data_IF_254411358907
#
_entry.id   IF_254411358907
#
_cell.length_a   1.000
_cell.length_b   1.000
_cell.length_c   1.000
_cell.angle_alpha   90.00
_cell.angle_beta   90.00
_cell.angle_gamma   90.00
#
_symmetry.space_group_name_H-M   'P 1'
#
loop_
_entity.id
_entity.type
_entity.pdbx_description
1 polymer ?
#
# COMPACT_ATOMS: atom_id res chain seq x y z
N UNK A 1 4.65 14.56 -5.05
CA UNK A 1 4.11 15.46 -4.39
C UNK A 1 4.60 16.54 -4.00
N UNK A 2 5.91 16.72 -3.87
CA UNK A 2 6.53 18.18 -3.72
C UNK A 2 6.21 19.08 -4.43
N UNK A 3 6.28 18.64 -5.92
CA UNK A 3 5.84 19.99 -7.01
C UNK A 3 4.19 19.90 -6.77
N UNK A 4 3.25 19.05 -6.76
CA UNK A 4 2.15 19.52 -6.31
C UNK A 4 1.70 20.40 -5.42
N UNK A 5 2.47 20.31 -4.01
CA UNK A 5 2.59 21.08 -3.16
C UNK A 5 2.70 22.48 -3.21
N UNK A 6 4.04 22.92 -3.86
CA UNK A 6 4.25 23.91 -4.32
C UNK A 6 3.61 24.87 -5.60
N UNK A 7 2.90 24.45 -6.49
CA UNK A 7 1.77 24.73 -7.30
C UNK A 7 0.24 24.53 -6.94
N UNK A 8 -0.60 24.24 -5.42
CA UNK A 8 -1.52 24.43 -4.91
C UNK A 8 -2.40 23.31 -5.89
N UNK A 9 -1.51 21.67 -6.67
CA UNK A 9 -2.43 20.88 -6.80
C UNK A 9 -2.76 20.00 -5.86
N UNK A 10 -4.08 19.41 -6.03
CA UNK A 10 -4.50 18.29 -4.89
C UNK A 10 -4.21 16.80 -5.88
N UNK A 11 -3.71 16.05 -5.01
CA UNK A 11 -3.60 15.00 -5.90
C UNK A 11 -5.12 13.70 -5.87
N UNK A 12 -5.07 13.18 -6.84
CA UNK A 12 -5.82 11.73 -6.86
C UNK A 12 -4.76 10.63 -6.92
N UNK A 13 -4.85 9.72 -5.98
CA UNK A 13 -3.99 8.60 -5.94
C UNK A 13 -4.77 7.27 -5.79
N UNK A 14 -4.31 6.23 -6.71
CA UNK A 14 -4.97 4.69 -6.98
C UNK A 14 -4.02 3.93 -6.44
N UNK A 15 -4.35 2.55 -6.48
CA UNK A 15 -3.40 1.90 -6.52
C UNK A 15 -3.11 1.61 -4.68
N UNK A 16 -3.71 1.93 -3.77
CA UNK A 16 -3.20 2.09 -2.33
C UNK A 16 -3.26 0.62 -1.58
N UNK A 17 -3.81 -0.55 -2.24
CA UNK A 17 -3.97 -1.46 -1.56
C UNK A 17 -3.33 -2.39 -2.74
N UNK A 18 -2.33 -2.18 -3.37
CA UNK A 18 -1.47 -2.81 -4.44
C UNK A 18 -2.10 -4.33 -5.11
N UNK A 19 -3.19 -3.98 -5.73
CA UNK A 19 -4.14 -4.85 -6.40
C UNK A 19 -4.51 -5.72 -5.45
N UNK A 20 -5.01 -5.77 -3.97
CA UNK A 20 -5.32 -6.73 -3.19
C UNK A 20 -3.93 -7.50 -2.53
N UNK A 21 -2.77 -6.91 -2.51
CA UNK A 21 -1.44 -7.65 -1.93
C UNK A 21 -1.42 -7.16 -0.57
N UNK A 22 -2.11 -6.50 0.02
CA UNK A 22 -2.13 -5.21 1.12
C UNK A 22 -3.53 -5.53 1.70
N UNK A 23 -3.69 -6.81 2.04
CA UNK A 23 -4.68 -8.16 2.82
C UNK A 23 -4.41 -8.57 3.74
N UNK A 24 -5.10 -8.79 4.23
CA UNK A 24 -5.65 -9.85 5.45
C UNK A 24 -5.44 -11.42 4.69
N UNK A 25 -6.07 -11.47 3.43
CA UNK A 25 -5.87 -12.59 2.66
C UNK A 25 -4.55 -13.09 2.51
N UNK A 26 -3.54 -12.57 2.44
CA UNK A 26 -1.76 -13.06 2.17
C UNK A 26 -1.46 -12.86 3.67
N UNK A 27 -1.15 -12.80 4.82
CA UNK A 27 -0.51 -12.92 5.83
C UNK A 27 -0.58 -14.17 6.49
N UNK A 28 0.58 -14.55 6.66
CA UNK A 28 1.03 -15.96 7.37
C UNK A 28 0.82 -16.76 5.91
N UNK A 29 0.90 -16.46 5.10
CA UNK A 29 1.05 -17.48 3.31
C UNK A 29 2.37 -18.24 3.21
N UNK A 30 2.90 -19.27 3.73
CA UNK A 30 4.16 -19.98 3.59
C UNK A 30 4.93 -19.22 2.36
N UNK A 31 4.34 -19.26 1.04
CA UNK A 31 4.92 -18.72 -0.47
C UNK A 31 4.17 -18.04 -1.25
N UNK A 32 4.78 -17.06 -2.03
CA UNK A 32 4.35 -16.38 -2.99
C UNK A 32 3.28 -17.57 -3.88
N UNK A 33 1.45 -16.88 -3.84
CA UNK A 33 0.69 -17.44 -4.42
C UNK A 33 0.95 -17.01 -6.31
N UNK A 34 0.64 -18.30 -7.26
CA UNK A 34 1.22 -18.46 -8.66
C UNK A 34 -0.09 -17.30 -8.81
N UNK A 35 0.89 -16.56 -10.21
CA UNK A 35 -0.33 -15.42 -10.47
C UNK A 35 -1.37 -15.61 -11.51
N UNK A 36 -1.65 -17.57 -11.92
CA UNK A 36 -2.57 -18.12 -12.98
C UNK A 36 -3.77 -17.81 -13.08
N UNK A 37 -4.17 -17.05 -11.53
CA UNK A 37 -5.70 -16.74 -11.61
C UNK A 37 -6.05 -15.43 -11.04
N UNK A 38 -4.77 -14.29 -11.14
CA UNK A 38 -4.60 -13.08 -11.04
C UNK A 38 -5.43 -12.28 -11.89
N UNK A 39 -6.25 -11.48 -11.35
CA UNK A 39 -6.69 -9.97 -11.88
C UNK A 39 -5.27 -9.23 -12.59
N UNK A 40 -5.85 -8.67 -13.55
CA UNK A 40 -4.49 -7.69 -14.17
C UNK A 40 -3.84 -7.02 -13.28
N UNK A 41 -4.87 -5.81 -11.90
CA UNK A 41 -3.91 -5.15 -11.10
C UNK A 41 -2.85 -6.28 -10.53
N UNK A 42 -3.91 -7.18 -9.60
CA UNK A 42 -3.24 -7.93 -9.01
C UNK A 42 -1.52 -8.43 -9.52
N UNK A 43 -1.45 -9.11 -11.00
CA UNK A 43 -0.42 -9.06 -11.19
C UNK A 43 1.00 -7.98 -11.56
N UNK A 44 0.18 -6.59 -11.96
CA UNK A 44 0.46 -5.53 -12.42
C UNK A 44 1.69 -5.16 -10.82
N UNK A 45 1.18 -5.31 -9.49
CA UNK A 45 1.52 -4.69 -8.35
C UNK A 45 2.83 -5.66 -8.03
N UNK A 46 2.61 -7.20 -8.56
CA UNK A 46 3.33 -8.03 -8.03
C UNK A 46 5.02 -8.16 -8.39
N UNK A 47 5.35 -7.24 -9.80
CA UNK A 47 6.57 -6.99 -10.32
C UNK A 47 7.06 -5.52 -9.02
N UNK A 48 6.58 -4.85 -9.13
CA UNK A 48 7.15 -3.61 -7.89
C UNK A 48 7.42 -4.57 -6.44
N UNK A 49 6.28 -4.95 -6.16
CA UNK A 49 6.61 -5.61 -4.57
C UNK A 49 7.59 -6.50 -4.61
N UNK A 50 7.55 -7.25 -5.27
CA UNK A 50 9.08 -8.28 -5.85
C UNK A 50 10.48 -7.35 -5.72
N UNK A 51 10.00 -6.47 -6.70
CA UNK A 51 11.35 -5.42 -7.31
C UNK A 51 11.88 -5.03 -5.19
N UNK A 52 10.88 -4.25 -4.73
CA UNK A 52 11.06 -3.61 -3.51
C UNK A 52 11.38 -4.73 -2.10
N UNK A 53 11.35 -6.07 -2.66
CA UNK A 53 11.68 -7.27 -1.30
C UNK A 53 12.95 -8.02 -1.97
N UNK A 54 13.73 -7.58 -3.12
CA UNK A 54 14.50 -8.60 -3.82
C UNK A 54 13.72 -10.21 -3.38
N UNK A 55 12.87 -10.10 -4.22
CA UNK A 55 12.28 -11.15 -4.04
C UNK A 55 12.05 -11.88 -2.57
N UNK A 56 12.55 -11.40 -1.44
CA UNK A 56 12.23 -11.64 -0.64
C UNK A 56 11.08 -11.89 0.06
N UNK A 57 10.07 -12.99 0.04
CA UNK A 57 8.59 -13.53 0.62
C UNK A 57 8.43 -13.18 1.88
N UNK A 58 9.13 -13.14 3.13
CA UNK A 58 9.29 -12.90 4.31
C UNK A 58 9.41 -11.44 4.66
N UNK A 59 10.10 -10.33 3.61
CA UNK A 59 9.95 -9.00 4.21
C UNK A 59 8.39 -8.78 3.73
N UNK A 60 7.81 -9.46 2.76
CA UNK A 60 6.58 -8.98 2.46
C UNK A 60 5.44 -9.25 3.55
N UNK A 61 5.80 -10.50 4.26
CA UNK A 61 5.13 -10.98 5.21
C UNK A 61 5.38 -10.17 6.77
N UNK A 62 6.55 -9.77 6.86
CA UNK A 62 7.11 -8.70 7.58
C UNK A 62 6.12 -7.67 7.34
N UNK A 63 6.10 -6.82 6.47
CA UNK A 63 5.05 -5.38 6.04
C UNK A 63 3.76 -5.93 6.70
N UNK A 64 3.17 -6.99 5.91
CA UNK A 64 1.83 -7.68 6.46
C UNK A 64 1.62 -7.89 7.63
N UNK A 65 2.61 -8.48 8.74
CA UNK A 65 2.49 -8.57 10.08
C UNK A 65 2.47 -6.90 11.05
N UNK A 66 3.41 -6.26 10.94
CA UNK A 66 3.32 -4.80 10.86
C UNK A 66 2.10 -3.73 10.96
N UNK A 67 1.41 -4.32 9.62
CA UNK A 67 -0.08 -3.38 9.08
C UNK A 67 -0.68 -4.30 10.46
N UNK A 68 -0.37 -5.81 10.15
CA UNK A 68 -1.79 -6.18 10.90
C UNK A 68 -1.96 -6.30 12.67
N UNK A 69 -0.29 -5.78 13.32
CA UNK A 69 -0.47 -5.47 14.05
C UNK A 69 -1.14 -3.68 14.66
N UNK A 70 -0.75 -2.87 13.57
CA UNK A 70 -1.61 -1.57 13.86
C UNK A 70 -2.99 -1.75 13.34
N UNK A 71 -3.65 -2.78 12.37
CA UNK A 71 -4.83 -2.87 11.92
C UNK A 71 -5.57 -3.35 13.29
N UNK A 72 -5.46 -4.68 14.34
CA UNK A 72 -5.70 -4.51 15.18
C UNK A 72 -6.01 -3.82 15.96
N UNK A 73 -4.87 -2.91 16.48
CA UNK A 73 -5.32 -1.74 17.65
C UNK A 73 -6.06 -0.97 17.42
N UNK A 74 -6.46 -0.46 15.92
CA UNK A 74 -7.80 0.33 15.52
C UNK A 74 -8.74 -0.19 14.98
N UNK A 75 -9.48 -1.48 14.96
CA UNK A 75 -10.26 -2.95 15.07
C UNK A 75 -10.71 -2.67 13.25
N UNK A 76 -9.31 -2.40 12.69
CA UNK A 76 -9.37 -2.38 11.47
C UNK A 76 -8.70 -3.53 10.30
N UNK A 77 -8.94 -3.22 9.13
CA UNK A 77 -8.11 -4.21 7.81
C UNK A 77 -6.88 -3.82 7.46
N UNK A 78 -5.48 -4.66 7.11
CA UNK A 78 -4.58 -4.51 6.55
C UNK A 78 -4.76 -3.79 5.25
N UNK A 79 -6.02 -3.20 4.65
CA UNK A 79 -6.37 -2.88 3.79
C UNK A 79 -6.49 -1.70 3.83
N UNK A 80 -7.19 -1.16 5.38
CA UNK A 80 -7.42 0.30 5.54
C UNK A 80 -6.18 0.90 6.22
N UNK A 81 -5.20 -0.08 6.65
CA UNK A 81 -3.82 0.54 7.22
C UNK A 81 -3.44 1.35 6.10
N UNK A 82 -3.12 0.28 5.30
CA UNK A 82 -2.59 0.83 3.92
C UNK A 82 -2.86 2.27 2.88
N UNK A 83 -4.55 2.28 2.87
CA UNK A 83 -5.00 3.33 2.30
C UNK A 83 -4.67 4.94 2.95
N UNK A 84 -4.77 4.25 4.84
CA UNK A 84 -4.90 5.55 5.57
C UNK A 84 -3.13 5.78 5.66
N UNK A 85 -2.28 4.95 5.64
CA UNK A 85 -0.79 5.43 5.18
C UNK A 85 -0.94 6.13 4.54
N UNK A 86 -1.01 5.82 2.70
CA UNK A 86 -1.24 6.66 1.51
C UNK A 86 -1.96 8.02 1.88
N UNK A 87 -3.11 8.03 2.90
CA UNK A 87 -3.37 9.40 2.75
C UNK A 87 -2.62 10.22 3.64
N UNK A 88 -1.88 9.80 4.59
CA UNK A 88 -1.29 10.48 5.34
C UNK A 88 0.35 10.81 4.40
N UNK A 89 1.05 10.22 3.40
CA UNK A 89 1.55 10.89 2.64
C UNK A 89 1.34 12.16 1.61
N UNK A 90 0.06 12.16 1.55
CA UNK A 90 -0.40 13.36 1.20
C UNK A 90 -0.44 14.70 2.00
N UNK A 91 -0.15 14.46 3.38
CA UNK A 91 0.41 15.28 4.48
C UNK A 91 -0.59 17.04 4.02
N UNK A 92 0.09 17.87 3.77
CA UNK A 92 -0.57 18.94 3.23
C UNK A 92 -0.78 19.49 1.77
N UNK A 93 -0.11 18.84 0.98
CA UNK A 93 -0.43 18.70 -0.49
C UNK A 93 -1.95 18.11 -0.47
N UNK A 94 -2.44 17.18 0.09
CA UNK A 94 -3.67 16.50 0.48
C UNK A 94 -4.85 16.12 -1.00
N UNK A 95 -5.57 16.10 -1.26
CA UNK A 95 -6.49 15.20 -2.43
C UNK A 95 -7.21 13.95 -1.55
N UNK A 96 -7.29 12.96 -2.59
CA UNK A 96 -7.81 11.73 -2.38
C UNK A 96 -7.65 10.35 -2.68
N UNK A 97 -7.96 8.98 -2.33
CA UNK A 97 -7.60 8.13 -2.43
C UNK A 97 -8.83 7.40 -3.39
N UNK A 98 -8.06 6.89 -4.63
CA UNK A 98 -9.49 6.36 -5.24
C UNK A 98 -9.76 4.57 -4.95
N UNK A 99 -10.34 3.68 -4.36
CA UNK A 99 -10.79 2.99 -3.71
C UNK A 99 -11.41 1.83 -4.53
N UNK A 100 -10.56 0.59 -5.18
CA UNK A 100 -11.31 0.16 -5.92
C UNK A 100 -11.72 -0.99 -5.24
N UNK A 101 -13.54 -1.02 -5.47
CA UNK A 101 -14.01 -2.02 -4.20
C UNK A 101 -14.87 -2.94 -5.42
N UNK A 102 -14.47 -4.20 -5.97
CA UNK A 102 -15.85 -5.05 -7.15
C UNK A 102 -16.63 -5.45 -6.27
N UNK A 103 -16.86 -6.07 -4.88
CA UNK A 103 -18.03 -6.65 -4.17
C UNK A 103 -18.46 -5.27 -2.87
N UNK A 104 -19.85 -5.56 -2.49
CA UNK A 104 -20.46 -4.53 -1.85
C UNK A 104 -19.80 -5.13 -0.24
N UNK A 105 -19.18 -6.11 0.02
CA UNK A 105 -18.82 -6.88 1.60
C UNK A 105 -17.46 -6.09 1.67
N UNK A 106 -17.10 -5.21 0.89
CA UNK A 106 -16.02 -4.65 1.54
C UNK A 106 -16.33 -2.97 2.30
N UNK A 107 -17.51 -2.42 1.28
CA UNK A 107 -17.93 -1.53 1.73
C UNK A 107 -17.95 -0.96 3.26
N UNK A 108 -18.53 -2.10 3.86
CA UNK A 108 -18.72 -1.96 5.25
C UNK A 108 -17.05 -1.68 6.19
N UNK A 109 -16.21 -2.44 5.55
CA UNK A 109 -14.70 -2.34 6.03
C UNK A 109 -14.01 -1.27 5.76
N UNK A 110 -14.83 -0.45 4.84
CA UNK A 110 -13.65 0.88 4.18
C UNK A 110 -14.66 2.07 4.47
N UNK A 111 -15.96 2.18 5.32
CA UNK A 111 -16.38 3.18 6.24
C UNK A 111 -15.55 3.32 7.11
N UNK A 112 -14.98 2.70 8.02
CA UNK A 112 -13.82 3.01 8.68
C UNK A 112 -12.93 4.23 8.70
N UNK A 113 -12.67 4.54 6.96
CA UNK A 113 -11.67 5.20 6.53
C UNK A 113 -12.55 6.63 6.22
N UNK A 114 -13.81 6.11 6.04
CA UNK A 114 -14.75 7.78 6.10
C UNK A 114 -15.08 8.47 7.29
N UNK A 115 -14.81 7.32 8.09
CA UNK A 115 -15.31 8.19 9.64
C UNK A 115 -14.32 8.69 9.94
N UNK A 116 -12.95 8.87 9.42
CA UNK A 116 -11.66 9.10 9.95
C UNK A 116 -11.51 8.60 11.36
N UNK A 117 -12.12 7.30 11.45
CA UNK A 117 -11.57 6.21 12.90
C UNK A 117 -10.06 5.74 12.59
N UNK A 118 -9.66 5.66 11.21
CA UNK A 118 -8.44 5.26 11.03
C UNK A 118 -7.19 6.02 11.17
N UNK A 119 -6.90 6.50 12.31
CA UNK A 119 -5.41 7.12 12.20
C UNK A 119 -4.42 6.77 13.16
N UNK A 120 -3.54 6.83 12.24
CA UNK A 120 -2.33 6.20 12.12
C UNK A 120 -1.28 7.51 13.39
N UNK A 121 -0.99 7.16 14.00
CA UNK A 121 -0.42 6.90 14.92
C UNK A 121 1.83 7.41 13.96
N UNK A 122 2.38 8.56 14.99
CA UNK A 122 3.62 8.71 14.61
C UNK A 122 4.47 7.25 14.91
N UNK A 123 4.17 6.31 16.01
CA UNK A 123 4.94 5.13 15.94
C UNK A 123 3.91 4.03 14.94
N UNK A 124 2.69 4.12 14.89
CA UNK A 124 2.59 3.23 13.44
C UNK A 124 3.26 3.73 12.22
N UNK A 125 3.51 5.06 11.79
CA UNK A 125 4.47 5.18 10.25
C UNK A 125 5.80 4.99 10.85
N UNK A 126 6.58 5.22 12.06
CA UNK A 126 7.85 4.95 12.19
C UNK A 126 7.68 3.52 11.95
N UNK A 127 6.79 2.49 12.14
CA UNK A 127 7.12 0.91 12.88
C UNK A 127 6.95 1.21 11.04
N UNK A 128 5.87 1.02 10.31
CA UNK A 128 5.65 0.77 8.66
C UNK A 128 7.27 0.94 8.32
N UNK A 129 7.32 2.26 8.30
CA UNK A 129 8.67 3.15 7.79
C UNK A 129 9.98 2.15 7.64
N UNK A 130 10.68 1.64 9.50
CA UNK A 130 11.32 0.65 9.38
C UNK A 130 11.30 -0.75 8.44
N UNK A 131 9.89 -1.62 8.35
CA UNK A 131 10.14 -2.49 7.11
C UNK A 131 10.33 -1.81 5.66
N UNK A 132 9.83 -0.25 5.61
CA UNK A 132 9.58 0.08 4.22
C UNK A 132 11.44 -0.10 3.86
N UNK A 133 12.38 0.48 5.13
CA UNK A 133 13.30 1.10 4.40
C UNK A 133 14.31 -0.37 4.61
N UNK A 134 13.92 -1.80 4.57
CA UNK A 134 14.87 -2.63 3.93
C UNK A 134 14.65 -3.66 2.96
N UNK A 135 13.82 -2.94 2.13
CA UNK A 135 13.47 -3.07 0.48
C UNK A 135 14.23 -1.58 -0.13
N UNK A 136 14.10 -2.00 -1.64
CA UNK A 136 14.54 -1.31 -2.41
C UNK A 136 13.47 -0.33 -3.07
N UNK A 137 13.70 0.81 -2.35
CA UNK A 137 12.27 2.01 -2.97
C UNK A 137 12.86 2.23 -4.88
N UNK A 138 11.73 2.24 -5.17
CA UNK A 138 12.21 2.55 -6.85
C UNK A 138 12.94 3.67 -7.15
N UNK A 139 13.42 3.44 -7.96
CA UNK A 139 14.44 4.58 -8.48
C UNK A 139 14.11 4.84 -9.59
N UNK A 140 14.87 5.90 -10.05
CA UNK A 140 14.19 6.67 -11.40
C UNK A 140 12.85 7.80 -11.09
N UNK A 141 12.46 8.07 -12.25
CA UNK A 141 11.12 8.76 -12.67
C UNK A 141 10.18 7.59 -12.56
N UNK A 142 9.03 7.45 -12.74
CA UNK A 142 7.28 6.52 -13.06
C UNK A 142 7.44 5.61 -13.43
N UNK A 143 8.16 5.93 -14.96
CA UNK A 143 8.20 5.28 -15.96
C UNK A 143 9.67 4.88 -16.28
N UNK A 144 10.30 5.17 -15.69
CA UNK A 144 11.90 4.96 -15.70
C UNK A 144 12.25 3.34 -16.05
N UNK A 145 11.59 2.62 -14.98
CA UNK A 145 11.83 0.79 -15.28
C UNK A 145 11.69 0.26 -16.73
N UNK A 146 9.66 0.98 -16.89
CA UNK A 146 9.18 0.37 -18.55
C UNK A 146 10.09 1.15 -19.54
N UNK A 147 10.96 2.21 -19.98
CA UNK A 147 11.44 2.72 -20.44
C UNK A 147 12.85 1.73 -20.59
N UNK A 148 13.09 1.08 -19.65
CA UNK A 148 14.88 0.30 -19.82
C UNK A 148 15.90 1.86 -19.30
N UNK A 149 15.70 2.70 -18.46
CA UNK A 149 16.27 3.93 -17.78
C UNK A 149 16.83 3.21 -16.77
N UNK A 150 16.35 2.48 -15.86
CA UNK A 150 16.97 1.76 -14.53
C UNK A 150 17.06 0.37 -14.61
N UNK A 151 18.53 0.31 -13.99
CA UNK A 151 18.13 -1.28 -13.81
C UNK A 151 18.35 -1.82 -12.58
#
# INVERSE_FOLDING_TARGET
IAYAREHGIKLAVFGTVAGGWLSDRWLGVPTKPSPRHATVSFRMYSTPLERWSGGRWDLFQELLRTLRMVADRLDTTIANVAVAWVLAQLGPTGGWVILGVRDTTHLADHNALRTGKVQLTAEDLASIQAVLDQGSPPRGDIWGHERGQVQ
#
